data_IF_272979298204
#
_entry.id   IF_272979298204
#
_cell.length_a   1.000
_cell.length_b   1.000
_cell.length_c   1.000
_cell.angle_alpha   90.00
_cell.angle_beta   90.00
_cell.angle_gamma   90.00
#
_symmetry.space_group_name_H-M   'P 1'
#
loop_
_entity.id
_entity.type
_entity.pdbx_description
1 polymer ?
#
# COMPACT_ATOMS: atom_id res chain seq x y z
N UNK A 1 -18.46 -14.38 22.96
CA UNK A 1 -17.72 -14.80 21.80
C UNK A 1 -17.12 -13.05 21.58
N UNK A 2 -15.93 -12.67 21.68
CA UNK A 2 -15.57 -11.79 21.22
C UNK A 2 -14.22 -11.84 20.54
N UNK A 3 -14.37 -11.04 19.03
CA UNK A 3 -13.12 -11.82 18.23
C UNK A 3 -12.18 -11.24 18.80
N UNK A 4 -10.82 -11.63 19.02
CA UNK A 4 -8.95 -11.52 18.76
C UNK A 4 -9.01 -10.44 17.52
N UNK A 5 -8.27 -8.97 17.84
CA UNK A 5 -7.87 -8.37 17.14
C UNK A 5 -6.35 -9.25 16.32
N UNK A 6 -6.06 -9.87 15.24
CA UNK A 6 -5.01 -9.93 14.68
C UNK A 6 -4.08 -9.28 14.35
N UNK A 7 -3.24 -9.03 15.00
CA UNK A 7 -2.03 -8.45 14.71
C UNK A 7 -1.37 -9.34 13.07
N UNK A 8 -0.78 -8.85 12.63
CA UNK A 8 0.05 -9.53 11.61
C UNK A 8 1.72 -9.13 12.11
N UNK A 9 2.13 -9.77 13.14
CA UNK A 9 3.53 -9.71 13.00
C UNK A 9 3.97 -10.96 13.93
N UNK A 10 3.85 -11.98 13.12
CA UNK A 10 4.65 -12.90 13.34
C UNK A 10 5.01 -14.11 12.67
N UNK A 11 6.41 -13.87 11.34
CA UNK A 11 6.72 -15.11 10.64
C UNK A 11 8.32 -14.88 11.50
N UNK A 12 8.35 -15.46 11.93
CA UNK A 12 8.99 -15.59 12.98
C UNK A 12 10.76 -16.12 12.16
N UNK A 13 11.84 -15.39 11.62
CA UNK A 13 12.89 -15.19 11.24
C UNK A 13 14.21 -15.15 12.57
N UNK A 14 14.24 -16.41 12.21
CA UNK A 14 15.69 -16.80 13.53
C UNK A 14 16.82 -15.85 13.53
N UNK A 15 17.11 -16.17 14.65
CA UNK A 15 18.91 -15.99 15.58
C UNK A 15 18.42 -14.56 15.37
N UNK A 16 19.31 -13.60 16.51
CA UNK A 16 19.75 -12.60 17.06
C UNK A 16 21.15 -12.72 17.05
N UNK A 17 22.17 -12.68 16.61
CA UNK A 17 23.39 -12.19 17.13
C UNK A 17 23.99 -10.58 16.29
N UNK A 18 24.27 -10.04 17.41
CA UNK A 18 25.20 -8.72 17.37
C UNK A 18 25.80 -7.63 16.21
N UNK A 19 25.45 -6.71 15.97
CA UNK A 19 26.51 -6.25 15.15
C UNK A 19 26.05 -4.97 14.93
N UNK A 20 26.75 -3.53 15.54
CA UNK A 20 26.61 -2.41 15.50
C UNK A 20 26.09 -0.88 14.32
N UNK A 21 25.83 -0.24 14.53
CA UNK A 21 25.45 1.28 14.18
C UNK A 21 24.54 1.54 12.94
N UNK A 22 23.48 2.64 13.50
CA UNK A 22 22.70 2.99 12.67
C UNK A 22 23.11 3.86 11.70
N UNK A 23 23.37 3.35 10.76
CA UNK A 23 23.64 3.63 9.30
C UNK A 23 22.82 4.11 9.05
N UNK A 24 22.11 5.65 8.23
CA UNK A 24 21.12 6.16 8.28
C UNK A 24 20.72 5.73 6.27
N UNK A 25 21.02 4.65 5.92
CA UNK A 25 20.38 4.18 4.50
C UNK A 25 19.78 3.44 4.23
N UNK A 26 19.03 2.74 5.24
CA UNK A 26 18.21 1.48 5.57
C UNK A 26 16.64 1.97 5.28
N UNK A 27 16.15 2.66 5.38
CA UNK A 27 14.56 3.50 4.68
C UNK A 27 14.23 3.47 3.71
N UNK A 28 15.20 4.04 2.64
CA UNK A 28 14.34 4.24 1.37
C UNK A 28 14.60 3.14 0.44
N UNK A 29 15.35 1.99 0.61
CA UNK A 29 15.32 0.85 0.21
C UNK A 29 14.05 -0.33 0.22
N UNK A 30 12.85 -0.21 1.69
CA UNK A 30 12.23 -1.10 1.82
C UNK A 30 10.99 -0.04 1.41
N UNK A 31 10.99 1.12 0.75
CA UNK A 31 9.40 1.94 0.59
C UNK A 31 9.30 1.34 -0.69
N UNK A 32 10.48 1.83 -1.29
CA UNK A 32 10.06 1.24 -2.73
C UNK A 32 9.70 0.03 -3.34
N UNK A 33 10.58 -1.26 -2.45
CA UNK A 33 10.36 -2.80 -2.67
C UNK A 33 8.74 -2.74 -2.10
N UNK A 34 7.95 -2.57 -1.14
CA UNK A 34 6.88 -2.22 -0.55
C UNK A 34 5.83 -1.65 -1.75
N UNK A 35 6.32 -0.14 -2.33
CA UNK A 35 4.94 0.24 -3.22
C UNK A 35 5.22 -0.74 -4.94
N UNK A 36 6.10 -0.89 -5.32
CA UNK A 36 6.04 -2.25 -5.97
C UNK A 36 5.09 -3.68 -5.63
N UNK A 37 5.34 -4.07 -4.59
CA UNK A 37 4.18 -5.25 -4.27
C UNK A 37 3.00 -4.59 -3.95
N UNK A 38 2.62 -3.10 -3.50
CA UNK A 38 1.39 -2.95 -3.64
C UNK A 38 0.88 -2.60 -5.17
N UNK A 39 1.80 -2.18 -5.64
CA UNK A 39 0.79 -1.94 -7.32
C UNK A 39 0.62 -3.48 -8.01
N UNK A 40 1.52 -4.80 -7.31
CA UNK A 40 1.30 -6.24 -8.60
C UNK A 40 0.01 -6.53 -7.53
N UNK A 41 0.25 -6.64 -6.07
CA UNK A 41 -1.39 -6.39 -5.50
C UNK A 41 -2.31 -6.07 -5.91
N UNK A 42 -2.35 -4.79 -6.11
CA UNK A 42 -3.36 -3.99 -6.86
C UNK A 42 -4.17 -4.33 -8.21
N UNK A 43 -2.89 -4.49 -9.10
CA UNK A 43 -3.24 -5.36 -10.19
C UNK A 43 -4.00 -6.87 -10.49
N UNK A 44 -3.54 -7.04 -9.74
CA UNK A 44 -4.23 -8.55 -8.97
C UNK A 44 -5.37 -8.80 -8.12
N UNK A 45 -5.84 -7.70 -7.84
CA UNK A 45 -7.08 -7.38 -6.91
C UNK A 45 -8.37 -7.74 -7.76
N UNK A 46 -8.78 -7.35 -9.32
CA UNK A 46 -9.35 -6.80 -10.37
C UNK A 46 -10.48 -5.57 -9.40
N UNK A 47 -10.23 -5.29 -8.62
CA UNK A 47 -11.16 -4.68 -8.21
C UNK A 47 -11.93 -3.10 -9.30
N UNK A 48 -12.99 -3.52 -9.66
CA UNK A 48 -13.92 -2.80 -10.44
C UNK A 48 -13.74 -1.23 -10.18
N UNK A 49 -13.89 -0.29 -11.15
CA UNK A 49 -13.92 0.96 -10.69
C UNK A 49 -12.67 1.97 -9.85
N UNK A 50 -11.37 0.73 -9.52
CA UNK A 50 -10.34 1.87 -8.70
C UNK A 50 -9.45 0.97 -9.45
N UNK A 51 -8.30 1.79 -9.91
CA UNK A 51 -7.20 1.69 -10.76
C UNK A 51 -6.09 3.34 -9.98
N UNK A 52 -4.97 2.56 -9.91
CA UNK A 52 -3.69 3.43 -9.39
C UNK A 52 -2.47 3.17 -10.29
N UNK A 53 -1.41 4.19 -10.63
CA UNK A 53 -0.58 3.85 -11.33
C UNK A 53 0.56 4.39 -10.87
N UNK A 54 1.63 4.60 -10.92
CA UNK A 54 2.93 5.85 -10.84
C UNK A 54 2.64 6.77 -12.16
N UNK A 55 3.27 8.03 -11.31
CA UNK A 55 3.44 8.68 -12.48
C UNK A 55 4.57 8.94 -13.36
N UNK A 56 5.00 8.22 -14.44
CA UNK A 56 6.59 7.92 -15.42
C UNK A 56 7.27 7.31 -14.52
N UNK A 57 8.21 7.92 -14.09
CA UNK A 57 9.61 6.86 -13.12
C UNK A 57 9.30 7.22 -12.10
N UNK A 58 8.48 8.25 -11.37
CA UNK A 58 8.62 8.76 -9.96
C UNK A 58 7.53 7.28 -9.06
N UNK A 59 8.16 6.34 -8.93
CA UNK A 59 7.36 4.87 -7.83
C UNK A 59 6.58 5.97 -6.86
N UNK A 60 6.73 7.65 -6.10
CA UNK A 60 6.53 8.16 -5.40
C UNK A 60 5.12 8.91 -5.18
N UNK A 61 4.88 9.09 -6.38
CA UNK A 61 4.02 9.81 -6.78
C UNK A 61 2.95 8.77 -7.97
N UNK A 62 1.28 9.15 -7.80
CA UNK A 62 0.70 8.53 -8.45
C UNK A 62 -0.44 8.75 -8.63
N UNK A 63 -1.08 8.30 -9.96
CA UNK A 63 -2.68 8.42 -10.55
C UNK A 63 -3.19 7.84 -10.03
N UNK A 64 -4.48 8.01 -9.59
CA UNK A 64 -5.25 7.26 -9.22
C UNK A 64 -7.08 7.46 -9.78
N UNK A 65 -7.66 6.61 -10.33
CA UNK A 65 -8.74 6.73 -10.68
C UNK A 65 -9.77 5.76 -10.13
N UNK A 66 -10.98 6.64 -9.22
CA UNK A 66 -11.61 5.54 -8.54
C UNK A 66 -13.47 6.16 -9.21
N UNK A 67 -14.02 5.15 -9.39
CA UNK A 67 -15.78 5.25 -9.73
C UNK A 67 -16.35 5.35 -8.37
N UNK A 68 -17.04 6.13 -8.64
CA UNK A 68 -18.32 6.52 -7.66
C UNK A 68 -19.57 5.14 -7.52
N UNK A 69 -19.24 4.16 -6.91
CA UNK A 69 -20.30 3.46 -6.50
C UNK A 69 -22.24 3.85 -6.97
N UNK A 70 -22.34 2.55 -7.72
CA UNK A 70 -23.28 2.20 -8.11
C UNK A 70 -24.88 3.44 -6.94
N UNK A 71 -25.68 4.12 -7.70
CA UNK A 71 -26.57 4.96 -6.85
C UNK A 71 -25.76 5.63 -5.73
N UNK A 72 -24.71 6.40 -5.66
CA UNK A 72 -24.09 7.49 -5.05
C UNK A 72 -24.16 8.85 -6.40
N UNK A 73 -25.00 9.87 -5.98
CA UNK A 73 -24.61 10.72 -6.82
C UNK A 73 -23.38 12.03 -6.67
N UNK A 74 -22.65 11.83 -7.69
CA UNK A 74 -21.64 12.48 -7.60
C UNK A 74 -21.55 13.93 -7.53
N UNK A 75 -22.60 14.43 -7.76
CA UNK A 75 -23.60 15.65 -7.78
C UNK A 75 -23.92 16.46 -6.86
N UNK A 76 -23.08 16.71 -5.68
CA UNK A 76 -23.38 18.06 -5.07
C UNK A 76 -23.77 19.28 -5.80
N UNK A 77 -24.86 19.02 -5.45
CA UNK A 77 -25.88 20.15 -6.28
C UNK A 77 -25.59 21.52 -5.29
N UNK A 78 -24.92 22.39 -5.67
CA UNK A 78 -23.82 23.51 -4.74
C UNK A 78 -25.00 24.41 -5.01
N UNK A 79 -26.31 24.93 -4.46
CA UNK A 79 -26.98 26.29 -4.68
C UNK A 79 -26.11 27.09 -4.98
#
# INVERSE_FOLDING_TARGET
MASQNRDPAATSVTAARKGAEPSGGAARVPVGKRLQQELMTLMMSGDKGISAFPESDNLFKWVGTIHGAAGTNPTLIVP
#
